data_IF_531678505822
#
_entry.id   IF_531678505822
#
_cell.length_a   1.000
_cell.length_b   1.000
_cell.length_c   1.000
_cell.angle_alpha   90.00
_cell.angle_beta   90.00
_cell.angle_gamma   90.00
#
_symmetry.space_group_name_H-M   'P 1'
#
loop_
_entity.id
_entity.type
_entity.pdbx_description
1 polymer ?
#
# COMPACT_ATOMS: atom_id res chain seq x y z
N UNK A 1 -8.59 8.62 -0.02
CA UNK A 1 -7.22 7.89 1.17
C UNK A 1 -6.27 9.69 1.26
N UNK A 2 -5.25 10.23 0.25
CA UNK A 2 -4.76 11.11 1.07
C UNK A 2 -5.41 12.22 1.49
N UNK A 3 -6.24 12.76 1.59
CA UNK A 3 -7.99 13.35 2.76
C UNK A 3 -7.80 13.25 3.75
N UNK A 4 -7.87 11.60 3.81
CA UNK A 4 -8.17 10.91 5.10
C UNK A 4 -6.88 10.22 5.89
N UNK A 5 -5.75 10.70 5.07
CA UNK A 5 -4.55 10.66 6.15
C UNK A 5 -4.43 12.21 6.58
N UNK A 6 -4.96 13.42 5.49
CA UNK A 6 -4.24 14.15 6.15
C UNK A 6 -5.66 15.40 7.15
N UNK A 7 -7.05 14.62 7.87
CA UNK A 7 -7.59 14.56 8.38
C UNK A 7 -8.39 13.27 8.63
N UNK A 8 -8.17 13.09 9.97
CA UNK A 8 -9.03 11.58 10.46
C UNK A 8 -10.53 11.64 10.30
N UNK A 9 -11.29 13.15 10.41
CA UNK A 9 -12.84 13.00 10.44
C UNK A 9 -13.47 12.59 9.24
N UNK A 10 -12.34 12.43 7.59
CA UNK A 10 -12.67 12.09 6.48
C UNK A 10 -12.39 10.83 6.25
N UNK A 11 -11.81 10.15 7.58
CA UNK A 11 -11.73 8.43 7.44
C UNK A 11 -12.97 7.84 7.25
N UNK A 12 -13.98 7.83 8.02
CA UNK A 12 -15.37 7.26 7.92
C UNK A 12 -16.23 7.76 6.45
N UNK A 13 -15.50 8.53 5.93
CA UNK A 13 -16.07 8.79 4.47
C UNK A 13 -15.56 7.60 3.12
N UNK A 14 -14.26 7.09 3.58
CA UNK A 14 -13.77 6.24 2.20
C UNK A 14 -15.02 4.97 2.01
N UNK A 15 -15.80 5.01 0.81
CA UNK A 15 -16.35 3.95 0.18
C UNK A 15 -15.88 2.58 0.74
N UNK A 16 -16.77 1.87 0.67
CA UNK A 16 -16.73 0.29 1.70
C UNK A 16 -17.34 -0.58 -0.19
N UNK A 17 -16.66 -1.55 -0.59
CA UNK A 17 -17.15 -2.25 -1.49
C UNK A 17 -18.21 -3.11 -1.29
N UNK A 18 -19.01 -3.25 -0.31
CA UNK A 18 -20.38 -3.53 0.11
C UNK A 18 -21.52 -3.32 -1.47
N UNK A 19 -21.16 -4.63 -1.67
CA UNK A 19 -21.85 -4.95 -3.20
C UNK A 19 -21.60 -3.63 -4.14
N UNK A 20 -20.60 -3.03 -4.57
CA UNK A 20 -19.89 -2.12 -4.99
C UNK A 20 -19.96 -3.04 -6.09
N UNK A 21 -19.62 -1.84 -7.36
CA UNK A 21 -19.19 -2.77 -9.01
C UNK A 21 -17.45 -2.71 -8.85
N UNK A 22 -17.02 -3.60 -10.48
CA UNK A 22 -15.72 -3.87 -10.13
C UNK A 22 -15.12 -2.92 -10.11
N UNK A 23 -15.30 -1.41 -10.92
CA UNK A 23 -14.81 -0.39 -10.63
C UNK A 23 -14.83 -0.16 -9.49
N UNK A 24 -15.11 0.22 -8.28
CA UNK A 24 -15.24 0.67 -7.12
C UNK A 24 -14.79 -0.33 -6.19
N UNK A 25 -14.60 -1.88 -6.48
CA UNK A 25 -13.71 -2.68 -5.74
C UNK A 25 -12.56 -2.33 -6.09
N UNK A 26 -11.85 -2.61 -7.23
CA UNK A 26 -10.34 -1.33 -7.80
C UNK A 26 -9.94 -0.46 -7.38
N UNK A 27 -10.93 0.15 -7.34
CA UNK A 27 -11.04 1.41 -6.85
C UNK A 27 -10.39 1.50 -5.23
N UNK A 28 -11.16 0.72 -4.56
CA UNK A 28 -10.89 0.60 -3.23
C UNK A 28 -9.48 -0.26 -2.77
N UNK A 29 -9.41 -1.69 -3.26
CA UNK A 29 -8.06 -2.05 -2.94
C UNK A 29 -6.99 -1.52 -3.96
N UNK A 30 -6.80 -0.59 -4.63
CA UNK A 30 -6.22 -0.17 -5.26
C UNK A 30 -5.78 1.17 -4.52
N UNK A 31 -6.32 1.41 -3.74
CA UNK A 31 -5.97 2.64 -2.65
C UNK A 31 -5.54 2.08 -1.55
N UNK A 32 -5.24 0.76 -1.25
CA UNK A 32 -4.97 -0.21 -0.08
C UNK A 32 -3.50 -0.53 -0.75
N UNK A 33 -3.56 -1.07 -2.11
CA UNK A 33 -2.50 -1.33 -2.87
C UNK A 33 -1.29 -0.37 -2.62
N UNK A 34 -1.76 0.81 -3.08
CA UNK A 34 -1.21 2.32 -3.35
C UNK A 34 -0.30 2.97 -2.25
N UNK A 35 -1.31 2.68 -0.95
CA UNK A 35 -1.05 3.20 -0.03
C UNK A 35 0.74 2.11 1.02
N UNK A 36 0.52 0.96 0.74
CA UNK A 36 1.41 0.11 1.33
C UNK A 36 2.59 0.71 0.18
N UNK A 37 2.63 0.25 -1.06
CA UNK A 37 3.70 0.61 -2.21
C UNK A 37 4.24 1.56 -2.25
N UNK A 38 3.30 2.69 -2.44
CA UNK A 38 3.84 4.23 -2.83
C UNK A 38 3.96 5.32 -1.59
N UNK A 39 3.11 4.95 -0.87
CA UNK A 39 3.26 5.48 0.33
C UNK A 39 3.70 5.20 1.52
N UNK A 40 3.73 3.95 1.74
CA UNK A 40 4.70 3.23 2.75
C UNK A 40 6.07 3.66 1.81
N UNK A 41 6.22 2.90 0.80
CA UNK A 41 7.37 2.59 0.44
C UNK A 41 7.93 1.63 0.43
N UNK A 42 6.92 0.44 0.59
CA UNK A 42 7.23 -1.06 0.98
C UNK A 42 7.41 -1.68 -0.40
N UNK A 43 8.51 -2.20 -0.88
CA UNK A 43 8.87 -3.31 -2.58
C UNK A 43 7.74 -4.10 -2.50
N UNK A 44 7.74 -5.06 -1.33
CA UNK A 44 6.84 -6.02 -0.82
C UNK A 44 5.98 -6.05 0.23
N UNK A 45 4.94 -5.49 0.03
CA UNK A 45 3.95 -5.44 0.47
C UNK A 45 3.64 -6.73 1.44
N UNK A 46 3.72 -7.56 0.58
CA UNK A 46 3.23 -8.90 1.46
C UNK A 46 4.29 -9.55 2.62
N UNK A 47 5.60 -9.03 2.74
CA UNK A 47 6.39 -9.09 3.28
C UNK A 47 6.73 -7.53 4.62
N UNK A 48 5.95 -6.66 4.42
CA UNK A 48 6.13 -5.72 5.19
C UNK A 48 4.51 -5.88 5.84
N UNK A 49 3.46 -6.22 5.24
CA UNK A 49 2.19 -7.30 6.05
C UNK A 49 2.54 -8.58 7.18
N UNK A 50 2.95 -9.23 6.75
CA UNK A 50 3.74 -10.45 7.34
C UNK A 50 4.21 -9.53 8.61
N UNK A 51 4.88 -8.95 8.69
CA UNK A 51 5.93 -8.30 9.65
C UNK A 51 5.02 -7.60 10.61
N UNK A 52 3.82 -6.94 9.95
CA UNK A 52 3.00 -5.71 10.66
C UNK A 52 2.09 -6.85 11.79
N UNK A 53 1.34 -8.10 10.99
CA UNK A 53 0.78 -9.55 11.47
C UNK A 53 1.31 -9.55 12.66
N UNK A 54 3.04 -10.20 12.63
CA UNK A 54 3.58 -11.09 13.62
C UNK A 54 3.49 -10.40 14.68
N UNK A 55 4.06 -8.96 14.54
CA UNK A 55 4.00 -7.80 15.57
C UNK A 55 2.89 -7.48 16.38
N UNK A 56 1.38 -8.36 15.88
CA UNK A 56 -0.20 -7.67 16.83
C UNK A 56 -0.21 -6.19 15.87
N UNK A 57 0.11 -6.28 14.85
CA UNK A 57 -0.75 -5.02 14.08
C UNK A 57 -0.76 -3.45 14.42
N UNK A 58 0.77 -3.23 14.97
CA UNK A 58 0.66 -1.64 16.21
C UNK A 58 0.47 -0.59 14.49
N UNK A 59 -0.20 0.55 15.39
CA UNK A 59 -0.76 1.70 14.57
C UNK A 59 0.11 3.11 15.16
N UNK A 60 1.05 3.11 16.19
CA UNK A 60 0.75 4.54 16.88
C UNK A 60 2.00 5.50 16.02
N UNK A 61 3.04 4.40 15.51
CA UNK A 61 3.78 4.92 14.65
C UNK A 61 3.68 5.32 13.36
N UNK A 62 2.80 5.01 12.49
CA UNK A 62 2.60 5.19 11.49
C UNK A 62 0.69 5.47 11.53
N UNK A 63 0.70 6.90 11.21
CA UNK A 63 -0.72 7.27 10.33
C UNK A 63 -1.30 6.31 9.75
N UNK A 64 -0.47 5.67 8.46
CA UNK A 64 -0.97 5.32 7.46
C UNK A 64 -1.19 3.55 7.79
N UNK A 65 -0.77 2.87 9.19
CA UNK A 65 -1.23 2.07 9.53
C UNK A 65 -2.42 1.73 10.43
N UNK A 66 -2.46 3.04 11.06
CA UNK A 66 -3.58 3.69 11.30
C UNK A 66 -5.10 3.50 10.63
N UNK A 67 -4.85 4.10 9.60
CA UNK A 67 -5.81 4.13 8.27
C UNK A 67 -5.96 2.88 7.85
N UNK A 68 -5.21 1.97 7.69
CA UNK A 68 -5.17 1.13 7.17
C UNK A 68 -5.97 -0.01 8.37
N UNK A 69 -5.70 -0.19 9.10
CA UNK A 69 -6.41 -0.57 10.20
C UNK A 69 -7.75 -0.31 10.12
N UNK A 70 -8.14 1.16 10.72
CA UNK A 70 -9.52 1.74 10.55
C UNK A 70 -10.00 1.07 9.10
N UNK A 71 -9.66 1.68 8.17
CA UNK A 71 -10.64 1.32 7.10
C UNK A 71 -10.97 -0.22 6.41
N UNK A 72 -9.39 -0.69 6.38
CA UNK A 72 -9.23 -2.61 6.01
C UNK A 72 -9.06 -3.26 6.82
N UNK A 73 -9.12 -3.05 8.25
CA UNK A 73 -9.19 -3.68 9.23
C UNK A 73 -10.12 -4.58 9.91
N UNK A 74 -11.70 -3.42 9.56
CA UNK A 74 -13.10 -3.63 9.88
C UNK A 74 -13.36 -5.12 9.44
N UNK A 75 -13.99 -5.86 10.17
CA UNK A 75 -14.73 -7.09 9.16
C UNK A 75 -13.55 -8.24 8.17
N UNK A 76 -12.42 -7.79 8.67
CA UNK A 76 -11.11 -8.45 8.84
C UNK A 76 -10.92 -8.33 6.81
N UNK A 77 -11.46 -7.37 6.62
CA UNK A 77 -11.41 -7.07 4.81
C UNK A 77 -9.46 -7.13 4.68
N UNK A 78 -8.73 -6.39 5.78
CA UNK A 78 -7.37 -6.85 5.21
C UNK A 78 -6.70 -8.38 5.38
N UNK A 79 -7.60 -9.23 5.49
CA UNK A 79 -6.86 -10.48 5.65
C UNK A 79 -7.11 -11.41 4.43
N UNK A 80 -8.23 -10.46 3.81
CA UNK A 80 -8.14 -11.02 1.56
C UNK A 80 -7.08 -10.59 1.23
N UNK A 81 -6.56 -9.14 1.68
CA UNK A 81 -5.47 -8.37 0.94
C UNK A 81 -4.01 -9.38 1.33
N UNK A 82 -4.00 -9.25 2.62
CA UNK A 82 -2.89 -10.26 3.17
C UNK A 82 -2.50 -11.49 2.53
N UNK A 83 -3.73 -12.13 2.82
CA UNK A 83 -3.70 -13.81 1.53
C UNK A 83 -3.40 -13.96 0.30
N UNK A 84 -3.78 -12.87 -0.20
CA UNK A 84 -3.21 -12.69 -1.64
C UNK A 84 -1.76 -12.42 -2.11
N UNK A 85 -1.42 -11.02 -1.13
CA UNK A 85 0.17 -10.83 -1.23
C UNK A 85 1.13 -11.54 -0.57
N UNK A 86 0.42 -12.84 0.42
CA UNK A 86 1.26 -13.79 0.98
C UNK A 86 1.61 -15.56 -0.30
N UNK A 87 0.57 -15.32 -0.89
CA UNK A 87 0.36 -16.66 -1.95
C UNK A 87 1.45 -15.90 -3.03
N UNK A 88 2.07 -17.94 -3.03
CA UNK A 88 3.36 -17.76 -4.07
C UNK A 88 2.63 -16.80 -5.41
N UNK A 89 3.70 -16.78 -6.39
CA UNK A 89 2.98 -16.09 -7.30
C UNK A 89 2.46 -17.28 -8.60
N UNK A 90 1.10 -17.15 -8.88
CA UNK A 90 0.38 -18.00 -10.01
C UNK A 90 -0.45 -18.97 -9.00
N UNK A 91 -0.29 -19.02 -8.07
CA UNK A 91 -0.88 -19.36 -7.37
C UNK A 91 -2.47 -18.43 -6.86
N UNK A 92 -3.73 -19.30 -6.73
CA UNK A 92 -5.07 -18.51 -6.90
C UNK A 92 -6.21 -19.62 -6.53
N UNK A 93 -7.09 -19.00 -6.12
CA UNK A 93 -8.41 -19.10 -6.03
C UNK A 93 -9.37 -18.65 -7.12
N UNK A 94 -10.08 -19.89 -8.07
CA UNK A 94 -11.18 -19.32 -8.97
C UNK A 94 -12.46 -19.28 -8.34
N UNK A 95 -12.74 -19.71 -7.08
CA UNK A 95 -14.08 -19.63 -6.37
C UNK A 95 -13.63 -19.82 -4.98
N UNK A 96 -14.53 -19.42 -3.96
CA UNK A 96 -14.39 -20.41 -2.63
C UNK A 96 -14.50 -21.71 -2.36
N UNK A 97 -13.83 -21.93 -0.77
CA UNK A 97 -14.25 -23.61 -0.79
C UNK A 97 -15.64 -23.59 -0.41
N UNK A 98 -16.46 -22.88 0.09
CA UNK A 98 -17.70 -23.20 -0.03
C UNK A 98 -18.38 -23.31 -1.47
N UNK A 99 -18.26 -22.65 -2.02
CA UNK A 99 -18.72 -23.21 -4.12
C UNK A 99 -18.17 -24.56 -4.04
N UNK A 100 -16.48 -24.49 -4.45
CA UNK A 100 -15.51 -25.71 -4.69
C UNK A 100 -15.19 -26.35 -3.50
N UNK A 101 -15.33 -27.53 -2.77
CA UNK A 101 -14.13 -27.60 -1.73
C UNK A 101 -12.75 -28.02 -2.07
N UNK A 102 -12.58 -28.74 -3.48
CA UNK A 102 -11.58 -28.91 -3.95
C UNK A 102 -10.81 -27.46 -4.78
N UNK A 103 -11.62 -26.34 -5.10
CA UNK A 103 -10.64 -25.10 -5.68
C UNK A 103 -9.23 -24.58 -4.70
N UNK A 104 -8.43 -24.82 -5.48
CA UNK A 104 -7.29 -24.08 -4.80
C UNK A 104 -6.30 -24.74 -3.89
N UNK A 105 -5.22 -24.11 -3.28
CA UNK A 105 -4.09 -25.17 -2.62
C UNK A 105 -4.60 -25.76 -1.11
N UNK A 106 -4.45 -26.46 -0.41
CA UNK A 106 -4.58 -26.72 1.02
C UNK A 106 -3.82 -25.24 1.72
N UNK A 107 -4.55 -25.37 3.14
CA UNK A 107 -4.27 -24.66 4.47
C UNK A 107 -2.84 -24.91 4.74
N UNK A 108 -2.44 -26.24 4.69
CA UNK A 108 -0.83 -26.79 5.20
C UNK A 108 0.32 -26.70 3.80
N UNK A 109 -0.69 -26.94 2.78
CA UNK A 109 0.45 -26.31 1.36
C UNK A 109 0.27 -24.74 1.53
N UNK A 110 -0.28 -23.80 1.95
CA UNK A 110 -0.12 -22.71 1.94
C UNK A 110 1.19 -22.40 3.28
N UNK A 111 0.70 -22.58 4.47
CA UNK A 111 1.58 -22.57 5.53
C UNK A 111 2.88 -22.52 4.78
N UNK A 112 3.34 -23.83 4.21
CA UNK A 112 4.93 -24.08 4.03
C UNK A 112 5.35 -23.57 2.67
N UNK A 113 4.28 -22.71 1.80
CA UNK A 113 5.04 -22.14 0.84
C UNK A 113 4.86 -20.79 0.85
N UNK A 114 3.80 -19.94 1.35
CA UNK A 114 3.59 -18.51 1.57
C UNK A 114 4.47 -17.66 2.39
N UNK A 115 4.37 -16.48 2.01
CA UNK A 115 5.43 -15.86 3.25
C UNK A 115 4.36 -15.69 4.96
N UNK A 116 3.35 -16.35 5.00
CA UNK A 116 2.81 -16.53 6.25
C UNK A 116 2.68 -17.95 6.87
N UNK A 117 3.37 -18.21 7.66
CA UNK A 117 3.83 -19.57 8.01
C UNK A 117 2.60 -20.29 8.87
N UNK A 118 1.86 -19.57 9.00
CA UNK A 118 0.29 -20.08 10.36
C UNK A 118 -0.61 -20.86 9.59
N UNK A 119 -0.58 -22.17 9.97
CA UNK A 119 -1.78 -23.54 9.24
C UNK A 119 -3.04 -23.06 9.84
N UNK A 120 -3.00 -22.73 11.00
CA UNK A 120 -4.47 -22.37 11.67
C UNK A 120 -5.37 -21.06 11.10
N UNK A 121 -4.27 -19.83 10.63
CA UNK A 121 -4.18 -18.53 10.24
C UNK A 121 -5.45 -19.43 9.03
N UNK A 122 -4.65 -20.01 7.96
CA UNK A 122 -5.21 -20.28 6.62
C UNK A 122 -6.28 -21.24 6.84
N UNK A 123 -6.13 -22.11 7.66
CA UNK A 123 -7.11 -22.44 8.35
C UNK A 123 -8.29 -21.67 8.12
N UNK A 124 -8.63 -21.23 9.24
CA UNK A 124 -9.86 -20.14 8.91
C UNK A 124 -10.06 -19.43 8.46
N UNK A 125 -9.06 -18.64 7.47
CA UNK A 125 -9.11 -17.69 6.42
C UNK A 125 -9.62 -18.60 5.32
N UNK A 126 -9.88 -19.64 5.22
CA UNK A 126 -10.22 -20.34 3.87
C UNK A 126 -11.63 -20.77 4.08
N UNK A 127 -11.58 -21.38 5.77
CA UNK A 127 -12.95 -21.21 6.40
C UNK A 127 -14.20 -20.57 6.09
N UNK A 128 -13.62 -19.25 6.25
CA UNK A 128 -14.58 -17.91 6.44
C UNK A 128 -15.48 -17.57 4.76
N UNK A 129 -14.50 -18.20 3.98
CA UNK A 129 -15.04 -17.91 2.83
C UNK A 129 -15.31 -16.81 2.01
N UNK A 130 -15.70 -16.23 1.13
CA UNK A 130 -15.63 -15.09 0.12
C UNK A 130 -16.85 -14.41 0.71
N UNK A 131 -16.80 -12.98 1.55
CA UNK A 131 -18.01 -12.39 2.10
C UNK A 131 -18.16 -11.21 1.02
N UNK A 132 -17.19 -11.05 0.05
CA UNK A 132 -17.40 -9.86 -0.93
C UNK A 132 -17.35 -9.59 -2.17
N UNK A 133 -17.96 -9.93 -3.16
CA UNK A 133 -18.48 -10.57 -4.90
C UNK A 133 -16.99 -10.02 -5.33
N UNK A 134 -15.84 -8.76 -5.26
CA UNK A 134 -15.07 -8.34 -5.51
C UNK A 134 -13.98 -8.57 -4.02
N UNK A 135 -13.18 -9.75 -3.93
CA UNK A 135 -12.06 -9.57 -3.23
C UNK A 135 -10.76 -9.28 -3.79
N UNK A 136 -9.64 -9.95 -3.34
CA UNK A 136 -8.49 -9.53 -4.03
C UNK A 136 -7.89 -11.12 -3.74
N UNK A 137 -8.37 -12.01 -3.08
CA UNK A 137 -8.10 -13.13 -2.83
C UNK A 137 -8.99 -14.31 -3.78
N UNK A 138 -9.96 -14.06 -4.25
CA UNK A 138 -10.93 -15.05 -5.47
C UNK A 138 -11.06 -14.65 -6.62
N UNK A 139 -10.85 -15.56 -7.83
CA UNK A 139 -11.31 -15.04 -8.86
C UNK A 139 -10.10 -15.40 -9.99
N UNK A 140 -8.72 -16.06 -9.59
CA UNK A 140 -7.41 -16.67 -9.50
C UNK A 140 -6.57 -16.09 -9.10
N UNK A 141 -5.55 -15.43 -9.80
CA UNK A 141 -4.03 -15.34 -8.91
C UNK A 141 -3.97 -13.87 -9.25
N UNK A 142 -4.84 -13.18 -9.99
CA UNK A 142 -4.59 -12.19 -9.80
C UNK A 142 -5.82 -11.42 -10.19
N UNK A 143 -7.71 -11.21 -9.45
CA UNK A 143 -8.50 -11.18 -9.64
C UNK A 143 -9.17 -9.39 -10.06
N UNK A 144 -8.16 -8.82 -9.74
CA UNK A 144 -8.70 -7.63 -9.18
C UNK A 144 -7.69 -6.82 -9.93
N UNK A 145 -6.69 -7.50 -10.91
CA UNK A 145 -5.66 -6.70 -11.72
C UNK A 145 -4.46 -5.95 -10.91
N UNK A 146 -4.34 -5.95 -9.18
CA UNK A 146 -3.76 -5.05 -8.50
C UNK A 146 -2.51 -5.12 -8.63
N UNK A 147 -1.41 -6.72 -9.33
CA UNK A 147 -0.57 -6.34 -9.92
C UNK A 147 0.18 -4.99 -10.58
N UNK A 148 -0.49 -5.15 -12.12
CA UNK A 148 -0.60 -3.93 -12.95
C UNK A 148 -0.68 -2.62 -12.41
N UNK A 149 -1.37 -2.27 -11.19
CA UNK A 149 -1.09 -1.12 -10.91
C UNK A 149 -0.16 -1.18 -9.41
N UNK A 150 0.78 -1.65 -9.32
CA UNK A 150 1.62 -1.80 -8.66
C UNK A 150 2.87 -0.21 -8.76
N UNK A 151 3.07 0.07 -9.80
CA UNK A 151 3.90 1.37 -10.12
C UNK A 151 2.79 2.79 -10.05
N UNK A 152 3.98 3.95 -10.31
CA UNK A 152 3.15 5.49 -10.38
C UNK A 152 2.33 5.26 -11.49
N UNK A 153 1.10 5.93 -11.13
CA UNK A 153 0.23 6.16 -12.16
C UNK A 153 0.39 6.73 -13.54
N UNK A 154 1.48 7.78 -13.73
CA UNK A 154 2.70 8.43 -14.50
C UNK A 154 4.24 8.39 -14.37
N UNK A 155 4.32 8.17 -15.18
CA UNK A 155 6.33 8.14 -15.25
C UNK A 155 6.62 9.56 -15.37
N UNK A 156 5.95 10.06 -16.18
CA UNK A 156 5.94 11.92 -16.40
C UNK A 156 5.51 12.58 -15.62
N UNK A 157 7.43 13.54 -15.27
CA UNK A 157 6.74 14.37 -14.60
C UNK A 157 5.49 15.53 -15.02
N UNK A 158 4.94 16.49 -14.14
CA UNK A 158 4.03 17.33 -14.64
C UNK A 158 4.67 18.38 -15.62
N UNK A 159 4.52 18.95 -16.91
CA UNK A 159 5.19 19.98 -17.01
C UNK A 159 5.15 21.37 -16.34
N UNK A 160 4.39 21.87 -15.62
CA UNK A 160 4.91 23.46 -14.41
C UNK A 160 4.37 22.93 -12.95
N UNK A 161 5.49 22.48 -12.21
CA UNK A 161 5.03 21.94 -10.75
C UNK A 161 5.83 23.24 -10.44
N UNK A 162 5.36 23.48 -9.37
CA UNK A 162 5.92 24.54 -8.50
C UNK A 162 6.72 24.16 -7.41
N UNK A 163 7.87 24.28 -7.34
CA UNK A 163 9.13 23.70 -6.26
C UNK A 163 9.91 24.89 -5.52
N UNK A 164 9.74 24.75 -4.31
CA UNK A 164 10.52 26.32 -3.35
C UNK A 164 11.42 25.48 -2.43
N UNK A 165 12.91 25.87 -2.71
CA UNK A 165 14.00 24.81 -2.09
C UNK A 165 13.98 25.96 -0.71
N UNK A 166 14.26 25.31 0.12
CA UNK A 166 14.52 25.74 1.82
C UNK A 166 15.87 25.25 2.58
N UNK A 167 16.97 25.24 1.58
CA UNK A 167 18.38 24.58 1.84
C UNK A 167 18.95 25.12 3.47
N UNK A 168 18.41 25.64 4.04
CA UNK A 168 19.02 25.77 5.36
C UNK A 168 18.16 25.13 6.49
N UNK A 169 17.05 24.45 5.90
CA UNK A 169 16.22 23.41 6.95
C UNK A 169 16.41 21.93 6.16
N UNK A 170 16.57 21.93 4.66
CA UNK A 170 16.58 20.83 4.00
C UNK A 170 15.26 20.57 3.52
N UNK A 171 14.69 21.43 3.78
CA UNK A 171 12.73 21.55 3.26
C UNK A 171 12.82 21.70 1.67
N UNK A 172 12.01 21.25 0.77
CA UNK A 172 11.31 21.21 0.29
C UNK A 172 9.74 21.57 -0.20
N UNK A 173 9.21 22.45 -0.94
CA UNK A 173 7.53 22.12 -1.12
C UNK A 173 7.28 22.10 -2.32
N UNK A 174 6.63 21.15 -2.49
CA UNK A 174 6.77 20.63 -3.97
C UNK A 174 5.08 20.41 -4.01
N UNK A 175 4.44 21.59 -5.54
CA UNK A 175 2.82 21.58 -6.08
C UNK A 175 2.88 21.11 -6.66
N UNK A 176 2.75 19.58 -7.38
CA UNK A 176 2.40 18.98 -8.47
C UNK A 176 1.47 19.71 -9.06
N UNK A 177 1.45 19.21 -10.58
CA UNK A 177 0.93 19.61 -11.16
C UNK A 177 -0.67 18.94 -11.51
N UNK A 178 -0.41 17.49 -11.00
CA UNK A 178 -1.64 16.50 -11.02
C UNK A 178 -1.04 15.34 -10.06
N UNK A 179 -2.43 14.59 -9.36
CA UNK A 179 -2.21 13.89 -8.45
C UNK A 179 -1.76 12.46 -9.30
N UNK A 180 -1.75 12.55 -10.52
CA UNK A 180 -1.09 11.23 -11.50
C UNK A 180 0.35 11.57 -11.47
N UNK A 181 1.23 12.42 -11.43
CA UNK A 181 2.29 13.26 -11.87
C UNK A 181 3.03 13.01 -10.49
N UNK A 182 2.63 13.43 -9.27
CA UNK A 182 3.77 13.48 -7.72
C UNK A 182 4.98 13.22 -7.82
N UNK A 183 4.68 11.61 -7.87
CA UNK A 183 5.90 10.47 -7.61
C UNK A 183 7.06 10.59 -8.89
N UNK A 184 6.69 11.08 -9.96
CA UNK A 184 7.34 11.69 -11.30
C UNK A 184 8.10 12.98 -10.84
N UNK A 185 7.26 13.56 -10.46
CA UNK A 185 7.59 15.23 -10.28
C UNK A 185 8.68 15.52 -8.83
N UNK A 186 8.04 13.92 -7.51
CA UNK A 186 9.12 14.20 -6.69
C UNK A 186 10.54 13.63 -6.80
N UNK A 187 10.77 12.81 -7.61
CA UNK A 187 11.87 12.19 -8.42
C UNK A 187 12.56 13.12 -9.50
N UNK A 188 11.78 13.52 -9.75
CA UNK A 188 12.58 15.17 -11.01
C UNK A 188 13.44 15.69 -10.02
N UNK A 189 12.18 16.36 -8.85
CA UNK A 189 12.50 17.42 -7.78
C UNK A 189 14.19 16.74 -7.35
N UNK A 190 14.44 15.74 -6.81
CA UNK A 190 15.19 15.11 -6.34
C UNK A 190 16.72 15.37 -6.85
N UNK A 191 16.40 14.51 -8.51
CA UNK A 191 17.60 14.61 -8.81
C UNK A 191 18.38 16.05 -9.06
N UNK A 192 17.59 16.96 -8.97
CA UNK A 192 18.49 18.46 -9.15
C UNK A 192 18.65 19.04 -8.06
N UNK A 193 18.72 18.63 -6.46
CA UNK A 193 18.72 18.96 -5.39
C UNK A 193 20.24 18.52 -5.05
N UNK A 194 20.94 19.05 -4.47
CA UNK A 194 22.30 19.27 -4.15
C UNK A 194 22.60 18.04 -3.14
N UNK A 195 23.38 16.73 -3.25
CA UNK A 195 23.50 16.21 -1.91
C UNK A 195 23.77 17.12 -0.38
N UNK A 196 23.43 16.15 -0.06
CA UNK A 196 23.36 17.30 1.53
C UNK A 196 24.00 15.94 2.79
N UNK A 197 25.58 15.77 2.84
CA UNK A 197 26.16 14.77 3.44
C UNK A 197 25.23 13.11 3.53
N UNK A 198 25.18 12.85 5.11
CA UNK A 198 24.87 12.14 5.05
C UNK A 198 23.24 11.98 5.69
N UNK A 199 22.63 13.30 5.24
CA UNK A 199 21.09 13.40 5.22
C UNK A 199 19.90 13.60 4.27
N UNK A 200 19.24 13.01 4.77
CA UNK A 200 18.28 13.15 3.35
C UNK A 200 16.88 14.55 2.88
N UNK A 201 16.63 15.19 2.35
CA UNK A 201 15.46 16.06 1.90
C UNK A 201 14.69 15.89 2.42
N UNK A 202 13.70 16.35 2.82
CA UNK A 202 12.16 16.43 3.45
C UNK A 202 11.23 17.13 2.33
N UNK A 203 10.75 16.56 1.53
CA UNK A 203 9.86 17.24 0.42
C UNK A 203 8.50 17.11 1.29
N UNK A 204 7.91 17.70 1.29
CA UNK A 204 6.10 18.04 1.57
C UNK A 204 5.59 18.01 -0.07
N UNK A 205 4.89 17.56 -0.31
CA UNK A 205 3.78 17.21 -1.69
C UNK A 205 2.28 17.98 -1.21
N UNK A 206 2.31 18.42 -2.19
CA UNK A 206 0.82 19.32 -2.91
C UNK A 206 0.51 18.71 -3.98
N UNK A 207 -0.95 18.35 -4.28
CA UNK A 207 -1.67 18.64 -5.35
C UNK A 207 -2.34 20.09 -4.87
N UNK A 208 -3.01 20.58 -6.26
CA UNK A 208 -3.77 21.66 -6.39
C UNK A 208 -5.11 21.28 -6.52
N UNK A 209 -6.03 19.57 -5.99
CA UNK A 209 -6.71 19.69 -6.02
C UNK A 209 -7.43 18.69 -4.95
N UNK A 210 -6.41 17.77 -4.27
CA UNK A 210 -6.50 17.10 -3.46
C UNK A 210 -6.09 17.76 -2.33
N UNK A 211 -4.90 18.50 -2.39
CA UNK A 211 -4.71 19.07 -1.10
C UNK A 211 -3.21 18.37 -0.72
N UNK A 212 -2.61 18.54 0.67
CA UNK A 212 -1.52 18.47 1.17
C UNK A 212 -1.86 16.49 1.46
N UNK A 213 0.16 15.65 0.43
CA UNK A 213 -0.14 14.36 -0.15
C UNK A 213 0.99 13.97 1.04
N UNK A 214 1.83 14.31 1.48
CA UNK A 214 2.42 13.58 2.86
C UNK A 214 4.03 14.89 2.98
N UNK A 215 4.79 14.81 4.07
CA UNK A 215 6.44 14.59 4.00
C UNK A 215 7.19 13.59 3.06
N UNK A 216 7.84 13.79 2.52
CA UNK A 216 8.73 12.47 1.94
C UNK A 216 10.03 12.55 2.16
N UNK A 217 10.65 11.31 1.86
CA UNK A 217 12.04 11.19 2.23
C UNK A 217 12.87 9.73 1.07
N UNK A 218 13.68 9.98 0.94
CA UNK A 218 14.19 9.40 -0.33
C UNK A 218 14.95 8.58 0.74
N UNK A 219 14.90 6.96 1.57
CA UNK A 219 15.60 6.24 2.16
C UNK A 219 16.97 5.84 1.16
N UNK A 220 17.92 5.98 2.16
CA UNK A 220 19.22 5.63 1.78
C UNK A 220 19.50 4.28 1.42
N UNK A 221 19.03 3.28 2.29
CA UNK A 221 19.10 1.88 2.62
C UNK A 221 17.75 1.59 1.31
N UNK A 222 17.32 1.18 0.98
CA UNK A 222 16.42 1.04 -0.16
C UNK A 222 15.75 1.53 -1.58
N UNK A 223 16.83 3.34 -1.12
CA UNK A 223 16.38 4.16 -2.60
C UNK A 223 15.05 4.52 -2.87
N UNK A 224 14.53 4.29 -1.76
CA UNK A 224 12.40 4.32 -2.22
C UNK A 224 12.05 5.22 -1.38
N UNK A 225 11.21 6.26 -1.84
CA UNK A 225 10.42 7.09 -1.28
C UNK A 225 9.17 6.64 -0.12
N UNK A 226 9.09 7.39 1.04
CA UNK A 226 8.56 7.10 1.82
C UNK A 226 8.08 8.51 2.60
N UNK A 227 6.63 8.49 3.39
CA UNK A 227 6.19 8.93 4.31
C UNK A 227 6.39 8.27 5.47
N UNK A 228 6.32 9.31 6.68
CA UNK A 228 6.37 8.03 8.12
C UNK A 228 8.25 7.67 8.25
N UNK A 229 7.89 6.91 9.48
CA UNK A 229 8.94 6.73 10.19
C UNK A 229 9.77 5.45 9.13
N UNK A 230 11.05 5.49 9.45
CA UNK A 230 12.14 4.55 8.35
C UNK A 230 12.14 3.11 8.70
N UNK A 231 11.71 3.29 10.29
CA UNK A 231 12.15 1.93 10.61
C UNK A 231 10.41 0.84 10.64
N UNK A 232 9.24 1.53 10.00
CA UNK A 232 8.29 1.03 9.39
C UNK A 232 8.42 0.73 7.84
N UNK A 233 9.08 1.56 7.16
CA UNK A 233 9.48 1.76 5.94
C UNK A 233 9.99 0.21 5.12
N UNK A 234 11.25 0.05 6.21
CA UNK A 234 12.41 -1.14 5.71
C UNK A 234 11.79 -2.50 5.93
N UNK A 235 10.33 -2.63 6.68
CA UNK A 235 9.97 -3.92 6.98
C UNK A 235 8.94 -4.57 5.61
N UNK A 236 8.68 -3.49 4.70
CA UNK A 236 8.61 -4.03 3.26
C UNK A 236 9.34 -4.04 2.33
N UNK A 237 10.83 -3.71 2.93
CA UNK A 237 11.92 -4.17 1.83
C UNK A 237 12.70 -5.12 2.04
N UNK A 238 12.53 -6.05 2.88
CA UNK A 238 13.79 -6.78 3.36
C UNK A 238 14.83 -5.51 4.30
N UNK A 239 15.80 -6.25 4.97
CA UNK A 239 17.00 -5.81 5.40
C UNK A 239 17.94 -6.45 3.96
N UNK A 240 19.03 -4.95 3.91
CA UNK A 240 20.05 -4.70 2.79
C UNK A 240 20.49 -6.34 3.05
#
# INVERSE_FOLDING_TARGET
MFRALADPELRPAVPRPVNASLEDACAYWGALHYLLRNVLGWADAGGGLAWWYAAGKPIDDSPILALVREVWGEDDLIDFYAAWTWRPAGVGYMQSQAQDPFNGPSPTWLAQHSRWPDEEWWRDFVRRGQVHHHDPFHGGSDPLHLSAHADPCLDAPSPDPLVQVHAAQRGVVLVTGGLAHWLADLERVHAQLPPFGDRSWRIEVFDRTVGWLGEYRCSRVTGRWFTGKHNIHVQGNGQP
#
